data_IF_083982040525
#
_entry.id   IF_083982040525
#
_cell.length_a   1.000
_cell.length_b   1.000
_cell.length_c   1.000
_cell.angle_alpha   90.00
_cell.angle_beta   90.00
_cell.angle_gamma   90.00
#
_symmetry.space_group_name_H-M   'P 1'
#
loop_
_entity.id
_entity.type
_entity.pdbx_description
1 polymer ?
#
# COMPACT_ATOMS: atom_id res chain seq x y z
N UNK A 1 -0.63 -20.62 12.76
CA UNK A 1 -1.14 -19.70 13.61
C UNK A 1 -1.45 -18.48 12.33
N UNK A 2 -2.62 -17.88 12.40
CA UNK A 2 -3.02 -16.72 11.58
C UNK A 2 -2.92 -15.56 12.38
N UNK A 3 -3.22 -13.84 11.54
CA UNK A 3 -2.72 -12.83 12.50
C UNK A 3 -3.86 -12.65 13.04
N UNK A 4 -5.41 -12.96 13.01
CA UNK A 4 -5.90 -12.66 13.90
C UNK A 4 -5.87 -13.84 15.06
N UNK A 5 -5.90 -14.93 14.91
CA UNK A 5 -5.48 -15.82 15.98
C UNK A 5 -4.57 -15.37 16.98
N UNK A 6 -3.11 -14.72 15.92
CA UNK A 6 -1.97 -14.02 17.07
C UNK A 6 -2.01 -12.50 17.47
N UNK A 7 -2.81 -12.10 17.25
CA UNK A 7 -3.63 -10.60 17.87
C UNK A 7 -4.47 -11.25 18.79
N UNK A 8 -5.58 -11.91 18.66
CA UNK A 8 -6.12 -12.10 19.86
C UNK A 8 -5.33 -12.76 20.75
N UNK A 9 -4.52 -13.16 20.94
CA UNK A 9 -3.22 -13.88 21.57
C UNK A 9 -2.45 -12.95 22.42
N UNK A 10 -2.00 -11.96 21.42
CA UNK A 10 -0.98 -10.92 21.73
C UNK A 10 -1.10 -9.06 21.34
N UNK A 11 -2.21 -8.71 22.53
CA UNK A 11 -2.95 -8.09 22.09
C UNK A 11 -2.46 -6.47 22.33
N UNK A 12 -1.61 -6.89 23.17
CA UNK A 12 0.00 -5.73 23.16
C UNK A 12 0.71 -5.47 22.34
N UNK A 13 1.10 -6.53 21.89
CA UNK A 13 2.10 -6.83 20.61
C UNK A 13 1.47 -6.03 19.03
N UNK A 14 0.17 -6.49 19.13
CA UNK A 14 -0.85 -6.04 18.08
C UNK A 14 -0.88 -4.85 18.02
N UNK A 15 -1.29 -4.04 19.20
CA UNK A 15 -1.03 -2.87 19.38
C UNK A 15 0.07 -1.79 18.77
N UNK A 16 0.98 -2.29 19.81
CA UNK A 16 2.54 -1.73 19.27
C UNK A 16 2.65 -1.87 17.77
N UNK A 17 2.35 -3.32 17.14
CA UNK A 17 2.66 -3.42 15.81
C UNK A 17 1.74 -2.41 14.61
N UNK A 18 0.42 -2.15 15.25
CA UNK A 18 -0.70 -1.07 14.74
C UNK A 18 0.36 0.24 15.11
N UNK A 19 0.98 0.70 16.13
CA UNK A 19 1.76 1.92 16.42
C UNK A 19 3.32 2.25 15.62
N UNK A 20 3.60 0.77 15.46
CA UNK A 20 4.65 1.05 14.40
C UNK A 20 3.97 1.51 12.79
N UNK A 21 3.50 0.80 12.63
CA UNK A 21 2.95 0.97 11.08
C UNK A 21 2.33 2.25 11.26
N UNK A 22 2.28 2.39 12.15
CA UNK A 22 1.38 4.03 12.10
C UNK A 22 2.40 5.35 12.61
N UNK A 23 3.44 4.85 12.83
CA UNK A 23 4.50 5.86 13.88
C UNK A 23 5.36 6.46 13.12
N UNK A 24 6.02 5.75 11.62
CA UNK A 24 6.92 5.76 10.93
C UNK A 24 6.40 7.00 9.74
N UNK A 25 4.96 7.98 10.02
CA UNK A 25 4.37 8.85 9.12
C UNK A 25 4.58 10.39 9.96
N UNK A 26 5.91 10.27 11.12
CA UNK A 26 5.89 11.35 11.83
C UNK A 26 7.92 11.77 11.63
N UNK A 27 7.80 12.18 11.14
CA UNK A 27 8.87 13.56 11.00
C UNK A 27 9.19 14.86 10.44
N UNK A 28 9.07 15.77 11.25
CA UNK A 28 8.79 17.12 10.99
C UNK A 28 9.66 18.01 11.49
N UNK A 29 10.85 18.49 10.20
CA UNK A 29 11.60 19.44 10.83
C UNK A 29 10.57 20.54 10.71
N UNK A 30 10.41 21.68 11.69
CA UNK A 30 9.98 22.66 11.67
C UNK A 30 9.75 23.95 10.33
N UNK A 31 8.81 24.26 10.05
CA UNK A 31 9.27 25.35 8.94
C UNK A 31 8.99 24.35 7.15
N UNK A 32 9.23 23.05 6.86
CA UNK A 32 9.46 22.64 5.91
C UNK A 32 8.36 22.89 4.72
N UNK A 33 8.34 23.10 3.17
CA UNK A 33 7.06 23.30 2.86
C UNK A 33 6.50 22.05 2.67
N UNK A 34 4.81 22.46 2.84
CA UNK A 34 4.15 21.13 2.31
C UNK A 34 4.26 20.50 0.80
N UNK A 35 5.03 18.92 1.03
CA UNK A 35 5.05 17.91 -0.11
C UNK A 35 4.24 17.32 -0.21
N UNK A 36 4.17 17.58 -1.89
CA UNK A 36 2.58 16.77 -2.23
C UNK A 36 2.61 15.11 -2.20
N UNK A 37 1.73 14.74 -2.21
CA UNK A 37 1.74 12.80 -1.96
C UNK A 37 2.58 12.32 -3.09
N UNK A 38 2.76 12.66 -4.33
CA UNK A 38 3.84 12.75 -5.42
C UNK A 38 5.35 12.71 -5.20
N UNK A 39 5.72 13.79 -4.24
CA UNK A 39 7.01 13.78 -3.92
C UNK A 39 6.94 13.29 -2.74
N UNK A 40 6.40 12.95 -1.77
CA UNK A 40 6.38 11.63 -0.26
C UNK A 40 6.95 10.46 -1.42
N UNK A 41 6.12 9.97 -2.32
CA UNK A 41 6.36 8.67 -3.22
C UNK A 41 7.64 8.70 -3.64
N UNK A 42 8.22 9.99 -4.86
CA UNK A 42 9.64 9.56 -4.84
C UNK A 42 10.81 9.74 -3.98
N UNK A 43 10.12 10.55 -2.73
CA UNK A 43 10.79 10.13 -1.84
C UNK A 43 11.58 8.74 -1.23
N UNK A 44 10.18 8.53 -0.84
CA UNK A 44 10.08 6.79 -0.21
C UNK A 44 11.15 6.29 -1.25
N UNK A 45 10.85 6.12 -3.00
CA UNK A 45 11.78 5.16 -3.66
C UNK A 45 13.10 5.88 -3.74
N UNK A 46 13.77 6.93 -3.28
CA UNK A 46 14.74 6.97 -3.12
C UNK A 46 15.35 6.30 -2.03
N UNK A 47 14.74 6.63 -1.29
CA UNK A 47 15.52 5.82 0.38
C UNK A 47 15.26 4.25 0.53
N UNK A 48 14.57 3.77 -0.41
CA UNK A 48 14.42 2.04 -0.85
C UNK A 48 15.36 2.16 -1.00
N UNK A 49 15.83 2.20 -2.48
CA UNK A 49 16.82 2.63 -3.35
C UNK A 49 18.02 2.35 -2.83
N UNK A 50 18.13 3.51 -1.51
CA UNK A 50 19.90 4.10 -1.38
C UNK A 50 19.92 2.84 -0.20
N UNK A 51 18.73 2.36 0.62
CA UNK A 51 18.71 1.03 1.51
C UNK A 51 18.94 -0.28 1.02
N UNK A 52 19.36 -0.79 -0.72
CA UNK A 52 19.17 -1.50 -1.25
C UNK A 52 18.36 -2.23 -1.52
N UNK A 53 17.11 -1.84 -1.22
CA UNK A 53 15.61 -2.09 -2.05
C UNK A 53 15.52 -1.88 -3.04
N UNK A 54 14.06 -2.49 -3.76
CA UNK A 54 13.27 -1.97 -4.98
C UNK A 54 12.16 -1.56 -4.84
N UNK A 55 11.45 -0.96 -5.21
CA UNK A 55 10.01 -0.31 -5.38
C UNK A 55 9.68 0.02 -6.77
N UNK A 56 8.50 -0.24 -6.99
CA UNK A 56 7.39 0.47 -8.23
C UNK A 56 5.99 0.51 -7.83
N UNK A 57 5.70 1.66 -8.88
CA UNK A 57 4.53 2.10 -8.56
C UNK A 57 3.74 1.04 -8.67
N UNK A 58 2.55 0.93 -8.12
CA UNK A 58 1.19 -0.15 -8.12
C UNK A 58 0.26 0.89 -8.75
N UNK A 59 -0.13 0.57 -9.72
CA UNK A 59 -1.59 1.20 -10.42
C UNK A 59 -2.79 0.33 -9.59
N UNK A 60 -3.74 0.66 -9.27
CA UNK A 60 -4.79 0.27 -8.92
C UNK A 60 -5.80 0.77 -9.66
N UNK A 61 -6.72 -0.37 -10.65
CA UNK A 61 -7.99 0.48 -11.42
C UNK A 61 -8.20 -0.43 -12.21
N UNK A 62 -9.86 0.42 -12.40
CA UNK A 62 -10.86 -0.35 -13.43
C UNK A 62 -10.81 -0.05 -14.65
N UNK A 63 -11.51 -0.68 -15.59
CA UNK A 63 -11.71 -0.30 -17.30
C UNK A 63 -13.66 0.27 -16.87
N UNK A 64 -13.30 1.61 -17.61
CA UNK A 64 -15.37 1.41 -17.83
C UNK A 64 -16.35 0.26 -17.98
N UNK A 65 -17.06 -0.04 -16.96
CA UNK A 65 -18.27 -1.01 -17.36
C UNK A 65 -18.97 -0.65 -18.79
N UNK A 66 -18.99 0.40 -18.75
CA UNK A 66 -20.32 1.36 -19.89
C UNK A 66 -19.38 2.42 -20.55
N UNK A 67 -19.15 2.78 -21.65
CA UNK A 67 -18.32 3.67 -22.54
C UNK A 67 -19.58 4.11 -23.62
N UNK A 68 -19.35 5.41 -23.74
CA UNK A 68 -20.06 6.07 -24.35
C UNK A 68 -18.79 6.58 -25.75
N UNK A 69 -19.58 5.68 -27.25
CA UNK A 69 -18.56 5.69 -28.25
C UNK A 69 -19.36 6.64 -29.21
N UNK A 70 -18.65 7.62 -30.21
CA UNK A 70 -18.97 8.08 -31.29
C UNK A 70 -18.60 7.76 -32.55
N UNK A 71 -19.41 6.79 -33.64
CA UNK A 71 -19.00 6.82 -34.68
C UNK A 71 -18.04 7.97 -35.52
N UNK A 72 -17.11 7.62 -35.84
CA UNK A 72 -16.24 8.75 -36.33
C UNK A 72 -16.82 9.45 -37.68
N UNK A 73 -17.65 8.18 -38.53
CA UNK A 73 -18.34 8.99 -39.91
C UNK A 73 -19.28 9.52 -39.56
N UNK A 74 -20.38 9.24 -38.95
CA UNK A 74 -21.77 9.51 -38.89
C UNK A 74 -22.04 10.39 -37.14
N UNK A 75 -20.86 10.82 -36.79
CA UNK A 75 -20.98 10.94 -35.21
C UNK A 75 -22.14 10.00 -34.08
N UNK A 76 -22.98 9.12 -34.52
CA UNK A 76 -24.30 8.31 -33.91
C UNK A 76 -23.33 7.96 -32.67
N UNK A 77 -24.11 8.21 -31.62
CA UNK A 77 -23.44 7.96 -30.02
C UNK A 77 -23.89 6.82 -29.80
N UNK A 78 -23.25 5.74 -29.31
CA UNK A 78 -23.71 4.62 -28.84
C UNK A 78 -23.00 4.08 -27.81
N UNK A 79 -23.67 3.32 -26.87
CA UNK A 79 -23.21 2.82 -25.86
C UNK A 79 -22.53 1.42 -25.67
N UNK A 80 -21.32 1.01 -25.19
CA UNK A 80 -20.40 -0.26 -25.56
C UNK A 80 -20.25 -0.61 -23.93
N UNK A 81 -21.27 -1.54 -23.66
CA UNK A 81 -21.22 -2.65 -22.49
C UNK A 81 -20.04 -3.48 -22.65
N UNK A 82 -18.71 -3.45 -21.01
CA UNK A 82 -18.08 -4.70 -21.28
C UNK A 82 -17.96 -5.03 -20.01
N UNK A 83 -17.45 -6.35 -19.61
CA UNK A 83 -17.00 -6.72 -18.41
C UNK A 83 -15.72 -5.93 -18.27
N UNK A 84 -15.37 -4.91 -17.00
CA UNK A 84 -14.42 -4.45 -16.31
C UNK A 84 -13.43 -4.73 -15.91
N UNK A 85 -12.08 -4.86 -17.38
CA UNK A 85 -10.94 -5.29 -16.31
C UNK A 85 -10.51 -4.59 -15.42
N UNK A 86 -10.01 -5.49 -14.15
CA UNK A 86 -9.12 -4.59 -12.98
C UNK A 86 -7.69 -5.02 -12.87
N UNK A 87 -6.75 -3.93 -13.02
CA UNK A 87 -5.59 -3.95 -13.10
C UNK A 87 -5.10 -3.76 -11.02
N UNK A 88 -3.76 -3.87 -11.49
CA UNK A 88 -3.05 -3.45 -9.59
C UNK A 88 -3.14 -4.99 -8.78
N UNK A 89 -2.39 -4.60 -7.90
CA UNK A 89 -2.39 -6.38 -6.78
C UNK A 89 -4.15 -5.98 -5.56
N UNK A 90 -4.59 -7.30 -5.16
CA UNK A 90 -5.25 -7.40 -4.95
C UNK A 90 -6.46 -6.46 -4.99
N UNK A 91 -6.78 -6.51 -6.12
CA UNK A 91 -8.35 -5.87 -6.49
C UNK A 91 -9.04 -6.53 -7.40
N UNK A 92 -9.36 -7.86 -6.98
CA UNK A 92 -9.99 -8.61 -7.53
C UNK A 92 -11.75 -8.41 -8.32
N UNK A 93 -11.92 -7.84 -6.86
CA UNK A 93 -13.37 -7.12 -7.26
C UNK A 93 -13.69 -6.01 -6.22
N UNK A 94 -14.97 -4.94 -6.92
CA UNK A 94 -15.02 -3.65 -6.11
C UNK A 94 -15.52 -3.47 -4.83
N UNK A 95 -15.86 -5.16 -4.62
CA UNK A 95 -16.12 -5.24 -2.97
C UNK A 95 -15.22 -5.50 -2.11
N UNK A 96 -14.23 -6.18 -2.62
CA UNK A 96 -12.91 -6.64 -2.41
C UNK A 96 -12.15 -5.35 -2.07
N UNK A 97 -11.53 -4.57 -2.98
CA UNK A 97 -11.11 -3.32 -3.16
C UNK A 97 -11.63 -2.01 -1.93
N UNK A 98 -12.62 -2.17 -1.84
CA UNK A 98 -13.32 -1.21 -0.92
C UNK A 98 -12.96 -1.98 0.60
N UNK A 99 -12.40 -3.23 1.06
CA UNK A 99 -11.99 -3.87 2.14
C UNK A 99 -10.14 -3.71 2.28
N UNK A 100 -9.39 -3.85 1.28
CA UNK A 100 -8.11 -4.12 1.13
C UNK A 100 -7.86 -3.73 -0.16
N UNK A 101 -6.99 -2.43 0.36
CA UNK A 101 -6.56 -1.71 -1.07
C UNK A 101 -5.07 -1.60 -0.94
N UNK A 102 -4.63 -2.11 -1.78
CA UNK A 102 -3.33 -2.12 -2.08
C UNK A 102 -2.32 -1.42 -2.34
N UNK A 103 -1.05 -0.79 -1.97
CA UNK A 103 -0.09 0.16 -2.01
C UNK A 103 0.18 0.90 -3.08
N UNK A 104 0.54 2.38 -3.12
CA UNK A 104 0.65 3.01 -4.25
C UNK A 104 2.39 2.35 -4.45
N UNK A 105 3.10 2.08 -3.35
CA UNK A 105 4.40 1.17 -3.95
C UNK A 105 4.50 0.06 -3.14
N UNK A 106 4.73 -0.74 -4.08
CA UNK A 106 5.28 -2.27 -4.31
C UNK A 106 6.73 -2.95 -4.19
N UNK A 107 7.12 -3.48 -3.38
CA UNK A 107 8.72 -3.80 -3.83
C UNK A 107 9.30 -5.06 -3.19
N UNK A 108 10.81 -4.85 -3.05
CA UNK A 108 11.80 -5.99 -2.66
C UNK A 108 12.74 -4.95 -1.95
N UNK A 109 12.84 -6.04 -0.60
CA UNK A 109 13.85 -5.46 0.24
C UNK A 109 15.10 -6.73 0.10
N UNK A 110 16.13 -6.41 -0.23
CA UNK A 110 17.79 -7.55 0.29
C UNK A 110 17.18 -7.95 1.83
N UNK A 111 17.16 -9.05 2.45
CA UNK A 111 17.14 -9.65 3.21
C UNK A 111 18.39 -10.33 4.12
N UNK A 112 19.04 -10.20 4.29
CA UNK A 112 20.40 -11.59 4.60
C UNK A 112 19.93 -12.51 5.27
N UNK A 113 19.87 -13.80 5.51
CA UNK A 113 18.80 -14.98 6.62
C UNK A 113 19.91 -14.76 7.82
N UNK A 114 19.37 -14.61 8.74
CA UNK A 114 20.27 -15.11 9.68
C UNK A 114 19.89 -16.13 10.44
N UNK A 115 20.47 -17.13 11.59
CA UNK A 115 20.18 -18.16 11.84
C UNK A 115 18.77 -18.61 12.50
N UNK A 116 18.42 -17.64 13.52
CA UNK A 116 16.99 -17.16 13.78
C UNK A 116 16.05 -17.49 12.95
N UNK A 117 16.47 -16.77 12.08
CA UNK A 117 14.73 -17.14 9.91
C UNK A 117 15.36 -18.48 10.14
N UNK A 118 16.06 -19.05 10.38
CA UNK A 118 15.97 -20.81 9.71
C UNK A 118 14.21 -21.42 10.78
N UNK A 119 13.74 -22.25 9.26
CA UNK A 119 13.12 -22.76 9.83
C UNK A 119 11.54 -21.93 9.78
N UNK A 120 11.23 -20.40 10.08
CA UNK A 120 10.59 -19.35 9.97
C UNK A 120 9.79 -19.34 8.52
N UNK A 121 8.89 -18.68 8.22
CA UNK A 121 8.43 -17.76 6.72
C UNK A 121 8.56 -16.51 6.13
N UNK A 122 9.37 -15.91 5.34
CA UNK A 122 9.96 -15.06 4.94
C UNK A 122 8.83 -14.46 3.97
N UNK A 123 8.11 -13.06 4.26
CA UNK A 123 7.74 -12.74 2.63
C UNK A 123 8.71 -11.86 2.12
N UNK A 124 9.44 -11.93 1.16
CA UNK A 124 10.81 -10.89 1.32
C UNK A 124 9.84 -9.54 0.31
N UNK A 125 9.07 -9.03 0.14
CA UNK A 125 7.98 -7.90 -0.29
C UNK A 125 7.44 -6.88 0.77
N UNK A 126 7.94 -5.42 -0.24
CA UNK A 126 7.53 -4.35 0.58
C UNK A 126 6.02 -3.50 0.14
N UNK A 127 5.67 -2.93 0.95
CA UNK A 127 4.55 -2.27 0.97
C UNK A 127 4.15 -1.12 1.49
N UNK A 128 4.76 0.39 0.25
CA UNK A 128 4.61 1.36 1.20
C UNK A 128 3.31 2.32 0.42
N UNK A 129 2.26 2.73 1.60
CA UNK A 129 1.57 3.40 1.60
C UNK A 129 1.71 5.11 1.53
N UNK A 130 1.67 5.77 0.34
CA UNK A 130 2.14 7.38 0.59
C UNK A 130 0.98 8.14 1.13
N UNK A 131 1.74 9.10 1.71
CA UNK A 131 0.86 9.90 2.11
C UNK A 131 1.33 11.72 2.28
N UNK A 132 0.47 12.29 1.63
CA UNK A 132 1.03 14.06 2.07
C UNK A 132 1.64 14.30 3.36
N UNK A 133 2.82 15.30 3.64
CA UNK A 133 3.33 15.45 4.74
C UNK A 133 1.97 16.15 5.85
N UNK A 134 2.25 16.07 6.51
CA UNK A 134 1.32 15.97 7.77
C UNK A 134 0.15 15.46 7.81
N UNK A 135 -0.20 13.77 7.29
CA UNK A 135 -1.22 13.13 7.16
C UNK A 135 -1.41 13.07 8.88
N UNK A 136 -2.36 12.32 9.39
CA UNK A 136 -2.79 11.38 10.49
C UNK A 136 -3.92 10.60 10.22
N UNK A 137 -3.69 9.56 10.77
CA UNK A 137 -4.30 8.38 10.49
C UNK A 137 -5.73 8.16 11.54
N UNK A 138 -6.79 8.41 10.36
CA UNK A 138 -8.53 8.96 10.55
C UNK A 138 -9.11 7.91 11.19
N UNK A 139 -9.18 6.63 10.47
CA UNK A 139 -9.33 5.78 10.66
C UNK A 139 -11.03 5.64 9.57
N UNK A 140 -10.66 6.24 8.50
CA UNK A 140 -11.52 6.16 7.54
C UNK A 140 -12.31 4.69 7.02
N UNK A 141 -12.92 4.85 5.70
CA UNK A 141 -12.98 3.40 4.98
C UNK A 141 -12.10 2.39 4.34
N UNK A 142 -12.23 4.21 3.44
CA UNK A 142 -10.89 3.81 3.04
C UNK A 142 -9.69 3.64 3.14
N UNK A 143 -8.85 4.45 4.44
CA UNK A 143 -7.65 4.04 5.14
C UNK A 143 -7.40 3.02 5.86
N UNK A 144 -8.93 2.52 6.26
CA UNK A 144 -8.85 1.11 7.05
C UNK A 144 -8.41 0.02 5.93
N UNK A 145 -8.99 0.47 4.37
CA UNK A 145 -8.75 -0.60 3.48
C UNK A 145 -7.47 -0.67 3.34
N UNK A 146 -6.66 0.51 3.14
CA UNK A 146 -4.91 0.26 3.42
C UNK A 146 -4.11 -0.01 4.18
N UNK A 147 -4.72 0.35 5.50
CA UNK A 147 -4.45 -0.71 6.98
C UNK A 147 -4.89 -2.04 6.63
N UNK A 148 -5.42 -2.07 6.47
CA UNK A 148 -5.91 -3.96 6.41
C UNK A 148 -5.09 -4.68 4.95
N UNK A 149 -4.80 -4.02 4.32
CA UNK A 149 -3.57 -4.55 3.02
C UNK A 149 -1.86 -4.48 3.37
N UNK A 150 -1.78 -3.41 4.22
CA UNK A 150 -0.48 -3.49 5.13
C UNK A 150 -0.25 -4.26 6.38
N UNK A 151 -1.48 -4.64 7.09
CA UNK A 151 -1.57 -5.65 8.07
C UNK A 151 -1.31 -7.16 7.60
N UNK A 152 -2.05 -7.27 6.25
CA UNK A 152 -1.74 -8.49 5.69
C UNK A 152 -0.89 -8.96 5.21
N UNK A 153 0.75 -8.03 4.64
CA UNK A 153 1.65 -8.12 4.07
C UNK A 153 2.69 -8.10 5.33
N UNK A 154 2.51 -7.69 6.39
CA UNK A 154 2.78 -7.67 7.53
C UNK A 154 2.86 -9.16 8.24
N UNK A 155 1.51 -9.35 8.23
CA UNK A 155 0.88 -10.77 8.56
C UNK A 155 1.74 -12.05 7.75
N UNK A 156 2.33 -11.66 6.86
CA UNK A 156 2.92 -12.98 5.26
C UNK A 156 4.45 -12.44 5.70
N UNK A 157 4.82 -11.78 6.87
CA UNK A 157 6.63 -11.80 7.17
C UNK A 157 7.22 -10.61 5.35
N UNK A 158 6.21 -9.88 5.30
CA UNK A 158 6.44 -8.93 4.38
C UNK A 158 6.82 -7.49 5.37
N UNK A 159 7.56 -6.83 4.40
CA UNK A 159 7.38 -5.05 5.02
C UNK A 159 6.61 -3.84 5.09
N UNK A 160 5.22 -3.46 5.97
CA UNK A 160 4.65 -2.66 5.23
C UNK A 160 4.60 -1.65 6.22
N UNK A 161 4.07 -0.28 6.03
CA UNK A 161 3.75 1.03 6.29
C UNK A 161 3.42 2.07 5.64
N UNK A 162 2.75 3.25 6.51
CA UNK A 162 2.41 3.87 5.74
C UNK A 162 3.74 5.27 5.92
N UNK A 163 3.88 5.97 4.88
CA UNK A 163 4.92 7.06 4.61
C UNK A 163 4.64 7.89 4.14
N UNK A 164 5.48 9.18 4.81
CA UNK A 164 5.50 10.46 4.24
C UNK A 164 5.98 10.91 3.53
N UNK A 165 7.21 10.29 2.98
CA UNK A 165 8.32 9.97 1.95
C UNK A 165 9.67 9.40 3.02
N UNK A 166 9.54 9.37 4.11
CA UNK A 166 10.50 8.54 4.85
C UNK A 166 10.33 6.84 5.01
N UNK A 167 11.21 6.23 4.66
CA UNK A 167 11.47 5.14 4.31
C UNK A 167 12.42 4.34 5.56
N UNK A 168 12.28 4.13 6.12
CA UNK A 168 13.60 2.93 6.65
C UNK A 168 13.46 0.73 6.72
N UNK A 169 14.32 0.35 6.54
CA UNK A 169 14.21 -0.81 5.50
C UNK A 169 14.75 -1.84 7.10
#
# INVERSE_FOLDING_TARGET
MTYPEWAARHPQAAQELHQLLHAEAHFQPEGAPIMTEAYAQQQARLQIAKQGGMAWRNNVGASKAKEQHSCPRCQFRFEVEQAPIRWGLCNDSAKLNAKVKSSDLIGIVPRLITPEMVGTTIGQFLAVETKKQGWKFTGNEHETAQLQWLELIAGKGGLSMFSTGAVQL
#
